data_IF_659537382132
#
_entry.id   IF_659537382132
#
_cell.length_a   1.000
_cell.length_b   1.000
_cell.length_c   1.000
_cell.angle_alpha   90.00
_cell.angle_beta   90.00
_cell.angle_gamma   90.00
#
_symmetry.space_group_name_H-M   'P 1'
#
loop_
_entity.id
_entity.type
_entity.pdbx_description
1 polymer ?
#
# COMPACT_ATOMS: atom_id res chain seq x y z
N UNK A 1 0.33 -3.80 -7.49
CA UNK A 1 0.89 -3.04 -6.31
C UNK A 1 0.50 -3.06 -5.38
N UNK A 2 1.60 -3.90 -4.52
CA UNK A 2 1.51 -4.44 -3.20
C UNK A 2 1.39 -3.07 -2.17
N UNK A 3 0.82 -3.31 -1.17
CA UNK A 3 0.64 -2.86 0.08
C UNK A 3 1.07 -3.58 1.24
N UNK A 4 1.95 -2.95 1.86
CA UNK A 4 2.72 -3.27 3.57
C UNK A 4 1.33 -2.58 4.56
N UNK A 5 1.44 -3.29 5.76
CA UNK A 5 0.18 -2.75 6.30
C UNK A 5 0.59 -3.03 7.65
N UNK A 6 0.44 -1.86 8.53
CA UNK A 6 1.36 -2.50 10.17
C UNK A 6 -0.52 -3.21 10.47
N UNK A 7 -0.12 -4.20 11.42
CA UNK A 7 -1.47 -5.20 11.66
C UNK A 7 -2.11 -4.40 12.38
N UNK A 8 -2.23 -4.17 13.59
CA UNK A 8 -2.84 -3.28 14.63
C UNK A 8 -3.86 -1.90 13.93
N UNK A 9 -3.00 -1.43 13.01
CA UNK A 9 -3.16 -0.08 13.45
C UNK A 9 -3.67 0.59 11.78
N UNK A 10 -3.93 -0.48 11.22
CA UNK A 10 -3.63 0.02 9.78
C UNK A 10 -3.11 0.61 9.03
N UNK A 11 -1.83 1.05 9.63
CA UNK A 11 -1.28 1.85 8.95
C UNK A 11 0.16 1.68 7.72
N UNK A 12 -0.31 2.25 6.87
CA UNK A 12 0.10 1.38 5.91
C UNK A 12 1.62 2.58 5.42
N UNK A 13 2.20 1.51 5.64
CA UNK A 13 3.86 1.11 5.44
C UNK A 13 4.79 1.39 4.15
N UNK A 14 3.98 0.67 3.17
CA UNK A 14 4.65 1.33 1.85
C UNK A 14 3.77 1.08 0.86
N UNK A 15 3.62 1.30 -0.62
CA UNK A 15 3.37 1.25 -1.36
C UNK A 15 4.00 0.91 -2.46
N UNK A 16 3.60 0.12 -3.33
CA UNK A 16 3.98 0.32 -5.23
C UNK A 16 3.34 0.20 -6.40
N UNK A 17 4.08 0.41 -7.46
CA UNK A 17 3.54 0.64 -8.47
C UNK A 17 4.67 -0.73 -9.49
N UNK A 18 3.73 -1.37 -10.23
CA UNK A 18 4.53 -2.01 -10.93
C UNK A 18 3.82 -2.44 -12.65
N UNK A 19 3.94 -3.34 -13.49
CA UNK A 19 3.31 -3.53 -14.50
C UNK A 19 2.68 -4.94 -14.40
N UNK A 20 1.45 -5.71 -14.62
CA UNK A 20 1.30 -6.69 -14.56
C UNK A 20 1.57 -7.53 -16.26
N UNK A 21 1.86 -8.74 -16.30
CA UNK A 21 1.71 -8.81 -17.64
C UNK A 21 0.00 -9.14 -17.87
N UNK A 22 -0.09 -8.99 -19.32
CA UNK A 22 -1.68 -9.26 -19.92
C UNK A 22 -1.77 -10.96 -19.92
N UNK A 23 -2.35 -11.20 -18.67
CA UNK A 23 -2.47 -12.93 -18.57
C UNK A 23 -4.13 -13.34 -18.75
N UNK A 24 -4.54 -14.22 -18.95
CA UNK A 24 -5.76 -14.74 -19.06
C UNK A 24 -6.29 -15.56 -20.67
N UNK A 25 -7.30 -15.92 -20.74
CA UNK A 25 -8.31 -16.00 -21.34
C UNK A 25 -8.78 -15.21 -22.68
N UNK A 26 -8.19 -14.36 -23.12
CA UNK A 26 -8.03 -13.17 -23.92
C UNK A 26 -9.40 -13.37 -25.00
N UNK A 27 -10.16 -12.96 -25.71
CA UNK A 27 -10.94 -13.15 -26.69
C UNK A 27 -10.07 -13.12 -28.05
N UNK A 28 -10.51 -13.43 -29.01
CA UNK A 28 -10.00 -13.28 -30.00
C UNK A 28 -9.08 -11.89 -30.83
N UNK A 29 -10.28 -11.13 -30.52
CA UNK A 29 -9.78 -9.52 -30.64
C UNK A 29 -9.06 -8.66 -29.33
N UNK A 30 -9.01 -9.06 -28.36
CA UNK A 30 -8.02 -8.50 -27.63
C UNK A 30 -6.63 -9.26 -27.24
N UNK A 31 -6.91 -10.93 -28.18
CA UNK A 31 -5.16 -11.15 -28.69
C UNK A 31 -5.08 -10.76 -29.56
N UNK A 32 -5.38 -10.31 -30.58
CA UNK A 32 -4.53 -9.34 -31.59
C UNK A 32 -4.29 -8.43 -31.00
N UNK A 33 -5.20 -7.73 -30.62
CA UNK A 33 -5.21 -6.23 -30.03
C UNK A 33 -3.47 -6.35 -29.28
N UNK A 34 -3.36 -7.16 -28.18
CA UNK A 34 -2.40 -7.39 -27.43
C UNK A 34 -1.11 -7.86 -28.16
N UNK A 35 -1.03 -8.34 -29.01
CA UNK A 35 -0.13 -9.34 -30.29
C UNK A 35 0.50 -7.82 -30.98
N UNK A 36 -0.20 -7.04 -31.51
CA UNK A 36 -0.37 -5.22 -32.32
C UNK A 36 0.78 -4.45 -31.19
N UNK A 37 0.29 -5.13 -29.99
CA UNK A 37 0.93 -3.96 -28.56
C UNK A 37 2.55 -4.46 -28.58
N UNK A 38 2.56 -5.66 -28.72
CA UNK A 38 3.96 -6.48 -27.97
C UNK A 38 4.60 -6.35 -28.77
N UNK A 39 4.25 -6.59 -30.62
CA UNK A 39 4.97 -6.29 -31.70
C UNK A 39 5.72 -4.68 -31.92
N UNK A 40 4.41 -3.38 -31.16
CA UNK A 40 4.80 -2.06 -31.17
C UNK A 40 6.21 -2.23 -30.27
N UNK A 41 5.79 -2.24 -28.47
CA UNK A 41 6.02 -1.69 -27.68
C UNK A 41 6.77 -3.04 -26.46
N UNK A 42 6.91 -3.95 -27.55
CA UNK A 42 7.34 -4.60 -26.39
C UNK A 42 6.77 -5.77 -25.77
N UNK A 43 7.09 -7.22 -25.16
CA UNK A 43 6.21 -7.60 -24.07
C UNK A 43 5.92 -7.34 -22.60
N UNK A 44 4.98 -6.88 -22.56
CA UNK A 44 4.94 -6.39 -20.77
C UNK A 44 4.97 -7.46 -19.66
N UNK A 45 6.06 -7.25 -19.53
CA UNK A 45 6.61 -8.26 -17.85
C UNK A 45 6.16 -8.31 -16.84
N UNK A 46 5.73 -8.91 -16.13
CA UNK A 46 5.08 -8.47 -14.57
C UNK A 46 5.94 -8.39 -13.60
N UNK A 47 5.81 -7.10 -13.15
CA UNK A 47 7.18 -6.15 -12.33
C UNK A 47 6.43 -6.67 -10.59
N UNK A 48 5.33 -7.59 -10.75
CA UNK A 48 4.93 -7.75 -9.17
C UNK A 48 6.17 -8.20 -7.76
N UNK A 49 7.12 -9.12 -8.35
CA UNK A 49 7.91 -9.73 -7.61
C UNK A 49 8.93 -8.37 -7.07
N UNK A 50 9.26 -7.79 -7.90
CA UNK A 50 10.42 -6.54 -7.68
C UNK A 50 9.48 -5.21 -7.12
N UNK A 51 8.16 -5.29 -7.62
CA UNK A 51 7.85 -4.28 -6.15
C UNK A 51 7.39 -4.27 -5.08
N UNK A 52 7.09 -5.94 -4.66
CA UNK A 52 7.01 -6.52 -3.19
C UNK A 52 8.21 -6.83 -2.91
N UNK A 53 9.37 -6.86 -3.48
CA UNK A 53 10.79 -6.51 -3.11
C UNK A 53 11.26 -5.07 -2.56
N UNK A 54 10.76 -4.34 -3.20
CA UNK A 54 10.92 -2.94 -3.07
C UNK A 54 10.25 -2.64 -1.99
N UNK A 55 9.13 -3.11 -1.18
CA UNK A 55 8.37 -2.88 0.13
C UNK A 55 8.69 -3.22 0.94
N UNK A 56 9.38 -4.54 0.96
CA UNK A 56 10.27 -5.10 1.92
C UNK A 56 11.73 -4.57 2.51
N UNK A 57 12.63 -4.01 0.96
CA UNK A 57 13.55 -3.28 1.37
C UNK A 57 13.72 -1.71 1.79
N UNK A 58 12.50 -1.03 1.04
CA UNK A 58 12.02 0.31 2.10
C UNK A 58 12.12 0.18 3.73
N UNK A 59 11.35 -1.40 4.43
CA UNK A 59 11.23 -1.37 6.11
C UNK A 59 12.29 -1.64 6.46
N UNK A 60 13.10 -2.49 5.82
CA UNK A 60 13.83 -3.18 6.30
C UNK A 60 15.32 -2.71 7.17
N UNK A 61 15.36 -1.13 6.75
CA UNK A 61 16.15 -0.51 7.57
C UNK A 61 15.71 0.16 9.04
N UNK A 62 14.32 0.31 8.53
CA UNK A 62 13.74 1.14 9.67
C UNK A 62 13.50 -0.24 10.82
N UNK A 63 13.77 -1.49 10.50
CA UNK A 63 13.98 -2.30 11.58
C UNK A 63 15.23 -2.40 12.28
N UNK A 64 15.25 -2.61 13.97
CA UNK A 64 16.11 -3.09 14.63
C UNK A 64 17.13 -4.30 13.93
N UNK A 65 18.05 -4.47 13.96
CA UNK A 65 19.00 -5.90 13.51
C UNK A 65 18.72 -7.08 14.64
N UNK A 66 17.74 -8.18 14.09
CA UNK A 66 17.63 -9.20 14.33
C UNK A 66 16.79 -9.12 15.60
N UNK A 67 15.28 -7.93 14.88
CA UNK A 67 14.02 -7.94 15.37
C UNK A 67 13.32 -8.44 14.83
N UNK A 68 12.64 -9.28 15.60
CA UNK A 68 11.58 -10.61 15.88
C UNK A 68 10.05 -9.47 15.46
N UNK A 69 9.44 -10.94 14.73
CA UNK A 69 7.98 -9.78 14.30
C UNK A 69 7.35 -10.94 13.78
N UNK A 70 5.87 -10.47 13.13
CA UNK A 70 5.50 -11.63 12.04
C UNK A 70 5.13 -10.55 10.73
N UNK A 71 5.16 -11.59 9.38
CA UNK A 71 5.08 -11.59 8.37
C UNK A 71 3.68 -12.57 8.61
N UNK A 72 2.44 -11.50 7.55
CA UNK A 72 1.33 -11.85 7.06
C UNK A 72 1.32 -11.92 6.36
N UNK A 73 0.85 -12.89 5.10
CA UNK A 73 0.73 -12.79 3.62
C UNK A 73 0.00 -14.23 3.08
N UNK A 74 -1.11 -14.18 1.71
CA UNK A 74 -0.98 -14.92 1.57
C UNK A 74 0.00 -16.25 1.28
N UNK A 75 -0.17 -17.25 0.49
CA UNK A 75 0.67 -18.57 0.33
C UNK A 75 1.26 -18.36 -1.06
N UNK A 76 1.62 -17.30 -2.24
CA UNK A 76 3.16 -16.99 -3.03
C UNK A 76 3.73 -17.24 -2.33
N UNK A 77 4.51 -17.97 -3.37
CA UNK A 77 6.19 -18.25 -2.80
C UNK A 77 7.15 -17.19 -2.80
N UNK A 78 6.60 -16.17 -4.03
CA UNK A 78 7.51 -15.08 -3.80
C UNK A 78 8.13 -14.25 -2.68
N UNK A 79 6.55 -14.19 -1.67
CA UNK A 79 6.61 -13.55 -0.14
C UNK A 79 7.95 -14.72 0.55
N UNK A 80 7.63 -15.42 0.26
CA UNK A 80 9.50 -16.38 0.80
C UNK A 80 10.83 -16.03 1.09
N UNK A 81 10.61 -16.41 -0.39
CA UNK A 81 11.98 -15.64 -0.92
C UNK A 81 12.52 -14.09 -0.95
N UNK A 82 11.38 -13.38 -0.68
CA UNK A 82 11.52 -12.27 -0.73
C UNK A 82 12.13 -11.67 1.29
N UNK A 83 11.07 -12.25 1.89
CA UNK A 83 11.79 -12.45 3.23
C UNK A 83 12.63 -12.40 3.71
N UNK A 84 13.41 -14.04 3.07
CA UNK A 84 14.59 -14.34 3.11
C UNK A 84 16.11 -13.22 2.99
N UNK A 85 15.23 -12.90 1.89
CA UNK A 85 16.36 -11.65 1.21
C UNK A 85 16.54 -10.37 1.91
N UNK A 86 14.82 -9.99 2.14
CA UNK A 86 14.99 -8.10 2.53
C UNK A 86 15.00 -7.88 4.21
N UNK A 87 14.31 -9.09 4.44
CA UNK A 87 13.91 -8.93 5.75
C UNK A 87 14.53 -9.75 6.93
N UNK A 88 14.92 -9.12 7.82
CA UNK A 88 15.00 -10.10 9.36
C UNK A 88 15.19 -11.45 9.40
N UNK A 89 15.75 -11.74 9.66
CA UNK A 89 15.99 -13.51 10.11
C UNK A 89 15.16 -13.84 11.28
N UNK A 90 14.88 -13.18 12.45
CA UNK A 90 13.91 -13.27 13.33
C UNK A 90 12.56 -12.81 12.82
N UNK A 91 12.06 -12.28 12.02
CA UNK A 91 10.90 -11.89 11.53
C UNK A 91 10.21 -13.69 10.53
N UNK A 92 8.98 -14.13 11.80
CA UNK A 92 8.53 -15.06 11.69
C UNK A 92 7.36 -15.67 9.89
N UNK A 93 7.61 -15.71 9.25
CA UNK A 93 6.56 -15.76 8.06
C UNK A 93 5.17 -16.75 8.55
N UNK A 94 4.13 -16.33 8.55
CA UNK A 94 2.48 -16.71 8.30
C UNK A 94 2.09 -16.50 7.20
N UNK A 95 1.58 -18.21 6.41
CA UNK A 95 0.94 -17.49 5.40
C UNK A 95 -0.57 -18.46 5.83
N UNK A 96 -1.42 -17.84 5.03
CA UNK A 96 -2.69 -17.60 4.78
C UNK A 96 -3.07 -18.38 3.41
N UNK A 97 -4.06 -19.45 3.47
CA UNK A 97 -4.59 -19.99 2.55
C UNK A 97 -5.70 -18.99 2.24
N UNK A 98 -5.58 -18.54 0.50
CA UNK A 98 -6.92 -17.65 -0.40
C UNK A 98 -8.17 -18.39 -0.10
N UNK A 99 -8.47 -19.42 -0.14
CA UNK A 99 -9.24 -20.59 0.22
C UNK A 99 -10.24 -20.34 1.89
N UNK A 100 -9.23 -19.93 2.68
CA UNK A 100 -9.92 -19.57 4.18
C UNK A 100 -11.21 -18.73 3.88
N UNK A 101 -12.10 -18.61 4.72
CA UNK A 101 -13.28 -17.61 4.92
C UNK A 101 -13.04 -16.70 4.87
N UNK A 102 -13.33 -15.34 3.99
CA UNK A 102 -13.17 -14.08 3.96
C UNK A 102 -14.33 -13.44 5.28
N UNK A 103 -13.89 -13.52 6.83
CA UNK A 103 -14.46 -12.84 7.28
C UNK A 103 -13.37 -11.72 8.19
N UNK A 104 -13.95 -11.21 9.20
CA UNK A 104 -13.06 -10.48 10.21
C UNK A 104 -12.18 -11.01 10.92
N UNK A 105 -12.20 -12.83 11.08
CA UNK A 105 -11.55 -13.63 11.90
C UNK A 105 -10.06 -13.96 11.45
N UNK A 106 -10.49 -14.00 9.30
CA UNK A 106 -8.83 -13.87 8.53
C UNK A 106 -8.17 -12.94 8.80
N UNK A 107 -7.00 -13.32 9.31
CA UNK A 107 -5.54 -12.16 8.92
C UNK A 107 -5.41 -11.50 7.85
N UNK A 108 -5.98 -11.78 6.94
CA UNK A 108 -6.01 -11.00 5.21
C UNK A 108 -6.79 -9.73 5.31
N UNK A 109 -7.93 -9.55 5.87
CA UNK A 109 -9.33 -9.42 6.25
C UNK A 109 -8.25 -7.77 6.21
N UNK A 110 -7.97 -7.05 7.10
CA UNK A 110 -7.10 -6.09 7.21
C UNK A 110 -6.49 -5.18 5.75
N UNK A 111 -5.95 -6.49 5.00
CA UNK A 111 -5.08 -5.87 3.81
C UNK A 111 -6.03 -5.67 2.78
N UNK A 112 -6.99 -6.76 2.87
CA UNK A 112 -8.01 -6.73 1.76
C UNK A 112 -9.20 -5.63 1.85
N UNK A 113 -9.61 -5.53 3.28
CA UNK A 113 -10.01 -4.22 3.61
C UNK A 113 -9.87 -2.39 3.19
N UNK A 114 -7.87 -2.72 3.43
CA UNK A 114 -7.57 -1.46 3.07
C UNK A 114 -7.36 -1.42 1.70
N UNK A 115 -7.22 -2.31 0.56
CA UNK A 115 -7.25 -2.36 -0.73
C UNK A 115 -8.22 -1.92 -1.36
N UNK A 116 -9.91 -2.81 -0.64
CA UNK A 116 -10.72 -1.88 -0.91
C UNK A 116 -11.06 -0.44 -0.87
N UNK A 117 -10.94 0.13 0.31
CA UNK A 117 -10.39 1.26 0.54
C UNK A 117 -10.00 2.22 -0.24
N UNK A 118 -8.50 1.72 -0.51
CA UNK A 118 -7.94 2.35 -1.31
C UNK A 118 -8.29 2.32 -2.83
N UNK A 119 -9.03 1.43 -3.63
CA UNK A 119 -10.37 1.25 -4.66
C UNK A 119 -10.95 2.47 -4.64
N UNK A 120 -11.57 2.82 -3.75
CA UNK A 120 -12.63 3.66 -3.77
C UNK A 120 -12.23 5.43 -3.33
N UNK A 121 -11.04 5.17 -2.59
CA UNK A 121 -10.71 6.83 -2.95
C UNK A 121 -9.59 6.65 -3.87
N UNK A 122 -8.94 5.92 -4.65
CA UNK A 122 -8.13 6.38 -6.10
C UNK A 122 -8.92 5.87 -6.58
N UNK A 123 -9.45 7.25 -7.76
CA UNK A 123 -10.60 6.64 -8.87
C UNK A 123 -9.99 5.99 -9.91
N UNK A 124 -8.74 6.06 -10.15
CA UNK A 124 -8.06 5.79 -10.95
C UNK A 124 -7.11 3.87 -11.23
N UNK A 125 -7.63 3.20 -9.94
CA UNK A 125 -7.67 1.94 -9.50
C UNK A 125 -8.63 1.53 -10.71
N UNK A 126 -10.09 2.30 -10.57
CA UNK A 126 -11.61 1.99 -10.73
C UNK A 126 -11.97 2.04 -11.95
N UNK A 127 -11.74 3.20 -12.65
CA UNK A 127 -11.65 3.88 -14.08
C UNK A 127 -11.25 3.60 -15.11
N UNK A 128 -11.30 2.88 -15.88
CA UNK A 128 -10.66 2.24 -17.01
C UNK A 128 -10.45 3.50 -18.28
N UNK A 129 -11.29 4.12 -18.15
CA UNK A 129 -11.42 5.61 -19.10
C UNK A 129 -10.60 6.78 -18.92
N UNK A 130 -11.84 7.54 -17.58
CA UNK A 130 -11.44 8.92 -17.81
C UNK A 130 -10.39 9.14 -16.19
N UNK A 131 -9.86 8.35 -15.78
CA UNK A 131 -9.39 8.84 -14.50
C UNK A 131 -8.09 7.65 -14.64
N UNK A 132 -7.77 6.78 -16.06
CA UNK A 132 -6.76 6.83 -16.50
C UNK A 132 -4.85 7.30 -16.31
N UNK A 133 -4.12 6.30 -15.12
CA UNK A 133 -2.68 7.36 -15.14
C UNK A 133 -2.13 6.51 -16.31
N UNK A 134 -1.58 7.66 -16.88
CA UNK A 134 -0.71 6.95 -18.18
C UNK A 134 0.76 6.90 -18.01
N UNK A 135 0.97 7.00 -16.77
CA UNK A 135 2.63 6.77 -16.34
C UNK A 135 2.10 6.48 -14.49
N UNK A 136 3.10 5.48 -14.30
CA UNK A 136 3.37 4.71 -13.61
C UNK A 136 3.67 5.21 -12.71
N UNK A 137 4.49 6.27 -12.03
CA UNK A 137 5.07 7.01 -11.44
C UNK A 137 4.14 8.26 -11.14
N UNK A 138 3.13 8.37 -11.91
CA UNK A 138 1.89 9.57 -11.44
C UNK A 138 0.98 8.50 -10.62
N UNK A 139 0.74 6.99 -10.69
CA UNK A 139 -0.27 6.46 -9.98
C UNK A 139 0.40 6.37 -8.71
N UNK A 140 2.16 5.95 -8.68
CA UNK A 140 2.51 6.06 -7.39
C UNK A 140 2.27 7.03 -6.67
N UNK A 141 2.61 8.04 -6.65
CA UNK A 141 2.46 9.74 -6.39
C UNK A 141 0.86 9.62 -5.82
N UNK A 142 -0.39 9.09 -6.91
CA UNK A 142 -1.63 9.46 -6.21
C UNK A 142 -1.59 8.35 -5.00
N UNK A 143 -1.50 7.11 -5.31
CA UNK A 143 -1.75 6.21 -4.05
C UNK A 143 -0.32 7.01 -2.78
N UNK A 144 0.40 7.45 -2.48
CA UNK A 144 1.22 8.09 -1.44
C UNK A 144 0.32 9.34 -1.20
N UNK A 145 -0.31 10.32 -1.89
CA UNK A 145 -1.49 11.36 -1.13
C UNK A 145 -2.66 10.11 -0.59
N UNK A 146 -3.16 9.30 -1.16
CA UNK A 146 -4.41 8.28 -0.35
C UNK A 146 -3.22 8.13 0.61
N UNK A 147 -2.41 7.75 1.01
CA UNK A 147 -1.36 6.67 2.14
C UNK A 147 -1.61 7.81 3.27
N UNK A 148 -1.10 9.07 2.43
CA UNK A 148 -1.12 10.28 3.87
C UNK A 148 -2.47 10.51 4.03
N UNK A 149 -3.52 10.68 3.44
CA UNK A 149 -4.62 11.27 3.97
C UNK A 149 -5.09 9.74 5.11
N UNK A 150 -4.89 8.74 4.61
CA UNK A 150 -5.44 7.47 5.17
C UNK A 150 -4.49 7.12 6.77
N UNK A 151 -3.61 7.52 6.54
CA UNK A 151 -2.71 7.41 7.42
C UNK A 151 -3.08 8.81 9.26
N UNK A 152 -2.88 9.91 8.61
CA UNK A 152 -2.77 10.91 8.94
C UNK A 152 -3.80 11.55 9.32
N UNK A 153 -4.83 11.58 8.65
CA UNK A 153 -5.86 12.59 8.41
C UNK A 153 -7.16 11.59 9.03
N UNK A 154 -7.50 10.23 8.24
CA UNK A 154 -8.69 9.38 8.73
C UNK A 154 -8.67 8.89 9.76
N UNK A 155 -9.75 8.99 10.29
CA UNK A 155 -9.67 7.53 11.52
C UNK A 155 -9.39 6.51 11.35
N UNK A 156 -8.79 5.83 11.97
CA UNK A 156 -7.88 3.92 11.72
C UNK A 156 -8.93 3.28 11.49
N UNK A 157 -10.72 3.33 12.22
CA UNK A 157 -11.97 2.35 12.34
C UNK A 157 -12.80 3.37 12.55
N UNK A 158 -14.05 3.11 12.36
CA UNK A 158 -15.36 3.90 12.53
C UNK A 158 -15.50 4.08 13.87
N UNK A 159 -14.99 3.11 14.85
CA UNK A 159 -15.38 3.07 16.50
C UNK A 159 -13.81 3.84 17.22
N UNK A 160 -13.00 4.65 16.32
CA UNK A 160 -11.58 5.02 16.82
C UNK A 160 -11.85 6.63 16.56
N UNK A 161 -13.37 7.46 16.73
CA UNK A 161 -12.72 9.08 17.26
C UNK A 161 -11.75 9.70 17.80
N UNK A 162 -11.58 10.80 16.95
CA UNK A 162 -10.12 11.39 17.40
C UNK A 162 -8.96 10.69 16.79
N UNK A 163 -8.38 9.30 16.65
CA UNK A 163 -7.55 8.44 16.42
C UNK A 163 -7.19 8.39 14.79
N UNK A 164 -6.35 8.63 14.50
CA UNK A 164 -5.50 8.06 13.11
C UNK A 164 -4.46 7.10 13.09
N UNK A 165 -4.41 6.21 12.24
CA UNK A 165 -3.03 5.13 12.72
C UNK A 165 -1.92 5.62 13.19
N UNK A 166 -1.41 7.30 12.38
CA UNK A 166 -0.55 7.34 12.65
C UNK A 166 -0.85 8.29 14.66
N UNK A 167 -1.45 8.91 14.82
CA UNK A 167 -1.99 8.96 16.15
C UNK A 167 -1.85 7.54 17.35
N UNK A 168 -2.44 6.58 16.70
CA UNK A 168 -1.93 4.73 17.33
C UNK A 168 -0.43 4.78 17.94
N UNK A 169 0.34 5.17 16.91
CA UNK A 169 1.55 4.89 17.13
C UNK A 169 2.58 6.23 17.77
N UNK A 170 1.69 6.86 18.48
CA UNK A 170 1.95 8.21 19.31
C UNK A 170 2.75 9.44 18.16
N UNK A 171 2.80 9.15 17.05
CA UNK A 171 3.10 9.99 16.05
C UNK A 171 2.64 11.82 16.41
N UNK A 172 1.48 12.01 16.23
CA UNK A 172 0.72 12.75 16.67
C UNK A 172 -0.32 12.53 17.85
N UNK A 173 -0.97 13.99 18.42
CA UNK A 173 -1.71 13.16 19.43
C UNK A 173 -2.78 13.12 18.93
N UNK A 174 -3.53 12.90 17.68
CA UNK A 174 -4.87 12.79 16.75
C UNK A 174 -4.82 12.58 15.44
N UNK A 175 -6.15 12.37 15.25
CA UNK A 175 -6.42 13.02 13.51
C UNK A 175 -5.70 14.77 13.59
N UNK A 176 -4.54 14.55 12.29
CA UNK A 176 -4.26 15.49 12.04
C UNK A 176 -5.51 16.06 10.56
N UNK A 177 -5.97 17.35 11.32
CA UNK A 177 -6.93 18.04 10.01
C UNK A 177 -5.96 18.58 8.68
N UNK A 178 -7.07 18.41 7.73
CA UNK A 178 -6.19 18.73 6.23
C UNK A 178 -5.38 19.66 5.94
N UNK A 179 -5.52 20.75 6.92
CA UNK A 179 -4.57 21.90 6.78
C UNK A 179 -3.34 21.57 7.66
N UNK A 180 -3.01 20.73 8.81
CA UNK A 180 -1.95 20.98 9.23
C UNK A 180 -0.80 20.19 8.16
N UNK A 181 -1.92 18.74 7.99
CA UNK A 181 -0.84 18.25 6.56
C UNK A 181 -0.48 18.89 6.30
N UNK A 182 -0.92 19.79 5.08
CA UNK A 182 -0.21 20.48 4.09
C UNK A 182 0.89 21.53 5.15
N UNK A 183 1.30 21.21 6.11
CA UNK A 183 2.10 22.39 6.80
C UNK A 183 3.44 21.52 7.09
N UNK A 184 3.27 19.90 6.75
CA UNK A 184 4.19 19.09 6.97
C UNK A 184 5.10 19.07 5.51
N UNK A 185 4.74 19.83 4.12
CA UNK A 185 5.35 19.85 3.10
C UNK A 185 6.41 21.36 3.86
N UNK A 186 7.25 21.38 3.17
CA UNK A 186 8.20 23.14 3.53
C UNK A 186 7.38 24.20 2.50
N UNK A 187 7.05 23.48 1.33
CA UNK A 187 6.12 24.39 0.16
C UNK A 187 5.10 24.95 0.42
N UNK A 188 4.50 24.34 1.44
CA UNK A 188 2.94 25.25 2.28
C UNK A 188 3.42 25.38 3.32
N UNK A 189 4.59 25.71 4.64
CA UNK A 189 4.70 26.65 5.01
C UNK A 189 4.72 27.58 4.94
N UNK A 190 3.19 28.74 5.24
CA UNK A 190 3.28 30.32 5.03
C UNK A 190 3.31 30.55 6.44
N UNK A 191 3.26 29.25 7.54
CA UNK A 191 4.21 29.38 8.87
C UNK A 191 4.14 28.09 9.74
N UNK A 192 4.99 27.79 10.31
CA UNK A 192 5.08 26.57 11.36
C UNK A 192 3.74 26.09 11.56
N UNK A 193 3.64 24.93 11.61
CA UNK A 193 2.18 24.78 12.12
C UNK A 193 1.81 25.26 13.98
N UNK A 194 1.14 25.87 14.38
CA UNK A 194 0.75 26.59 15.53
C UNK A 194 0.76 24.94 16.45
N UNK A 195 1.99 24.84 16.99
CA UNK A 195 2.19 23.90 18.16
C UNK A 195 1.06 24.55 19.37
N UNK A 196 0.12 24.49 19.27
CA UNK A 196 -1.25 23.94 20.33
C UNK A 196 -0.78 24.10 21.47
N UNK A 197 -0.45 24.42 22.70
CA UNK A 197 0.08 23.94 23.43
C UNK A 197 -1.56 24.10 24.28
N UNK A 198 -1.07 22.77 25.07
CA UNK A 198 -2.49 22.34 25.36
C UNK A 198 -2.43 22.93 26.85
N UNK A 199 -3.86 23.67 26.81
CA UNK A 199 -4.78 24.01 27.52
C UNK A 199 -5.73 23.30 28.43
#
# INVERSE_FOLDING_TARGET
>A
MPVLLHELSWFVLDVQVAPLASRGGLREPDRIRRDQLVARSGLRRSGSTEAVGKCFANIAPLLAPGAGGMLRSDEKLTYVRLKQKELPEGMTHVRISSEEPRGMNNPLFRINRTLAMMRDGVSRLVRRTWAASKRREQLEKHLWVWVVFRNYVRRMINRSPGQSAASFHGLFPGQLPTHDLLGLCPQFRADPPLMRAAS
#
